data_IF_513131182235
#
_entry.id   IF_513131182235
#
_cell.length_a   1.000
_cell.length_b   1.000
_cell.length_c   1.000
_cell.angle_alpha   90.00
_cell.angle_beta   90.00
_cell.angle_gamma   90.00
#
_symmetry.space_group_name_H-M   'P 1'
#
loop_
_entity.id
_entity.type
_entity.pdbx_description
1 polymer ?
#
# COMPACT_ATOMS: atom_id res chain seq x y z
N UNK A 1 -19.65 -6.80 -12.83
CA UNK A 1 -19.24 -6.90 -12.16
C UNK A 1 -18.21 -6.35 -11.74
N UNK A 2 -17.94 -5.72 -11.52
CA UNK A 2 -17.46 -5.42 -11.36
C UNK A 2 -17.07 -5.68 -10.35
N UNK A 3 -16.40 -6.12 -10.27
CA UNK A 3 -15.59 -6.54 -9.67
C UNK A 3 -14.89 -5.68 -8.71
N UNK A 4 -14.71 -5.57 -7.84
CA UNK A 4 -14.27 -4.68 -6.56
C UNK A 4 -12.91 -5.01 -6.97
N UNK A 5 -12.28 -4.91 -7.53
CA UNK A 5 -10.70 -5.10 -7.32
C UNK A 5 -10.25 -4.19 -5.76
N UNK A 6 -9.48 -4.81 -5.25
CA UNK A 6 -8.82 -3.41 -3.93
C UNK A 6 -8.05 -2.68 -4.91
N UNK A 7 -7.30 -1.70 -4.29
CA UNK A 7 -6.56 -0.83 -5.47
C UNK A 7 -4.73 -1.58 -5.14
N UNK A 8 -4.78 -2.92 -5.29
CA UNK A 8 -3.59 -3.14 -4.89
C UNK A 8 -2.31 -2.94 -6.01
N UNK A 9 -1.20 -2.38 -6.65
CA UNK A 9 -0.36 -1.67 -6.92
C UNK A 9 1.13 -2.44 -6.42
N UNK A 10 2.13 -2.34 -7.04
CA UNK A 10 3.34 -2.76 -6.99
C UNK A 10 4.23 -1.41 -6.29
N UNK A 11 5.28 -1.88 -4.97
CA UNK A 11 5.56 -0.50 -4.20
C UNK A 11 5.79 -0.02 -5.31
N UNK A 12 6.46 0.47 -6.45
CA UNK A 12 7.54 1.04 -6.97
C UNK A 12 6.53 2.00 -7.85
N UNK A 13 4.87 1.69 -8.10
CA UNK A 13 3.98 2.31 -8.36
C UNK A 13 3.56 3.05 -7.56
N UNK A 14 2.99 2.71 -6.33
CA UNK A 14 2.85 3.38 -5.56
C UNK A 14 3.43 4.59 -4.58
N UNK A 15 4.84 4.28 -4.89
CA UNK A 15 5.98 5.55 -4.51
C UNK A 15 5.58 6.54 -5.30
N UNK A 16 5.00 6.09 -7.08
CA UNK A 16 5.50 7.12 -8.12
C UNK A 16 4.26 7.89 -8.04
N UNK A 17 2.96 7.24 -7.14
CA UNK A 17 1.70 7.49 -6.83
C UNK A 17 1.40 8.85 -5.84
N UNK A 18 2.33 8.12 -4.67
CA UNK A 18 1.79 9.03 -3.17
C UNK A 18 3.07 10.02 -3.18
N UNK A 19 4.27 9.95 -4.54
CA UNK A 19 6.30 10.66 -3.75
C UNK A 19 6.43 10.44 -2.37
N UNK A 20 6.32 8.86 -2.18
CA UNK A 20 7.08 7.74 -1.23
C UNK A 20 8.53 7.40 -2.00
N UNK A 21 9.35 7.02 -1.50
CA UNK A 21 10.44 6.37 -1.45
C UNK A 21 10.03 4.91 -1.13
N UNK A 22 10.94 3.99 -2.44
CA UNK A 22 10.76 2.48 -1.81
C UNK A 22 11.61 2.47 -0.20
N UNK A 23 12.02 3.20 -0.10
CA UNK A 23 12.69 3.04 1.48
C UNK A 23 12.13 3.49 2.29
N UNK A 24 11.48 4.68 2.23
CA UNK A 24 10.49 4.99 3.16
C UNK A 24 9.20 3.78 3.31
N UNK A 25 8.60 3.13 2.20
CA UNK A 25 7.61 2.85 2.31
C UNK A 25 8.17 1.03 2.86
N UNK A 26 9.47 0.67 2.71
CA UNK A 26 9.99 -0.20 3.47
C UNK A 26 10.07 -0.39 4.81
N UNK A 27 10.68 0.75 5.22
CA UNK A 27 10.98 0.90 6.67
C UNK A 27 9.36 0.90 7.50
N UNK A 28 8.59 1.48 6.66
CA UNK A 28 7.59 1.33 7.75
C UNK A 28 6.83 0.22 7.55
N UNK A 29 7.06 -0.48 6.90
CA UNK A 29 6.58 -2.31 6.90
C UNK A 29 7.40 -2.52 7.67
N UNK A 30 8.57 -2.49 8.12
CA UNK A 30 9.46 -2.92 8.86
C UNK A 30 9.11 -2.26 10.43
N UNK A 31 8.80 -1.30 10.30
CA UNK A 31 8.47 -0.86 12.01
C UNK A 31 6.98 -1.15 11.94
N UNK A 32 6.38 -2.00 11.42
CA UNK A 32 4.78 -2.64 10.97
C UNK A 32 3.81 -1.23 11.78
N UNK A 33 4.36 -0.26 10.99
CA UNK A 33 2.92 0.72 11.49
C UNK A 33 2.43 0.74 10.21
N UNK A 34 2.49 -0.51 8.63
CA UNK A 34 1.24 -0.93 8.19
C UNK A 34 1.02 -1.78 8.49
N UNK A 35 0.11 -2.49 8.42
CA UNK A 35 -0.21 -4.06 8.77
C UNK A 35 -0.81 -4.59 8.05
N UNK A 36 0.04 -5.54 7.81
CA UNK A 36 0.37 -6.72 6.77
C UNK A 36 -1.31 -7.60 6.23
N UNK A 37 -1.42 -7.75 5.15
CA UNK A 37 -2.71 -7.79 4.55
C UNK A 37 -3.82 -6.92 4.61
N UNK A 38 -3.37 -5.77 5.16
CA UNK A 38 -4.68 -4.57 5.18
C UNK A 38 -3.91 -3.17 4.32
N UNK A 39 -2.71 -2.89 4.62
CA UNK A 39 -2.31 -1.71 3.80
C UNK A 39 -0.89 -2.55 2.34
N UNK A 40 -0.39 -4.00 2.63
CA UNK A 40 0.45 -4.09 2.23
C UNK A 40 0.79 -5.63 2.13
N UNK A 41 1.20 -5.98 1.21
CA UNK A 41 0.85 -7.73 1.67
C UNK A 41 1.82 -8.36 0.35
N UNK A 42 2.47 -9.59 0.20
CA UNK A 42 3.19 -10.03 -1.02
C UNK A 42 2.63 -10.61 -1.76
N UNK A 43 2.62 -10.82 -3.32
CA UNK A 43 2.08 -11.04 -4.87
C UNK A 43 2.63 -12.00 -4.18
N UNK A 44 2.10 -13.50 -5.56
CA UNK A 44 2.60 -14.93 -5.73
C UNK A 44 4.00 -14.67 -5.67
N UNK A 45 4.62 -13.67 -6.49
CA UNK A 45 6.22 -13.84 -7.18
C UNK A 45 6.77 -13.43 -5.83
N UNK A 46 6.20 -12.82 -5.18
CA UNK A 46 7.12 -12.33 -3.78
C UNK A 46 7.34 -11.01 -3.80
N UNK A 47 6.67 -9.99 -4.64
CA UNK A 47 6.51 -8.61 -4.99
C UNK A 47 5.90 -8.18 -3.48
N UNK A 48 6.10 -6.66 -3.11
CA UNK A 48 5.47 -6.17 -2.04
C UNK A 48 4.45 -5.21 -3.00
N UNK A 49 2.81 -5.35 -2.52
CA UNK A 49 1.85 -4.83 -3.30
C UNK A 49 1.42 -3.76 -2.25
N UNK A 50 0.99 -2.80 -2.88
CA UNK A 50 0.41 -1.93 -1.37
C UNK A 50 -1.14 -1.61 -1.91
N UNK A 51 -1.82 -1.51 -0.81
CA UNK A 51 -3.48 -0.95 -1.34
C UNK A 51 -3.58 0.47 -1.34
N UNK A 52 -3.45 1.17 -1.90
CA UNK A 52 -3.81 2.49 -1.98
C UNK A 52 -4.78 2.88 -1.46
N UNK A 53 -6.12 2.27 -1.46
CA UNK A 53 -7.21 2.86 -0.53
C UNK A 53 -6.93 3.12 0.88
N UNK A 54 -6.64 1.65 1.01
CA UNK A 54 -5.96 1.61 2.60
C UNK A 54 -5.21 2.27 3.16
N UNK A 55 -3.64 2.62 2.23
CA UNK A 55 -2.84 3.71 3.06
C UNK A 55 -3.93 5.20 3.03
N UNK A 56 -4.46 5.45 1.84
CA UNK A 56 -5.37 7.09 2.17
C UNK A 56 -5.87 7.12 3.34
N UNK A 57 -6.88 5.54 3.82
CA UNK A 57 -7.36 6.30 4.77
C UNK A 57 -6.24 6.45 6.22
N UNK A 58 -5.29 5.30 5.71
CA UNK A 58 -4.29 5.33 7.24
C UNK A 58 -4.06 6.85 7.61
N UNK A 59 -3.79 7.28 6.12
CA UNK A 59 -3.33 9.35 6.13
C UNK A 59 -4.25 10.46 6.95
N UNK A 60 -5.79 9.61 6.80
CA UNK A 60 -6.21 10.32 7.53
C UNK A 60 -7.26 10.89 6.74
N UNK A 61 -7.08 10.39 5.44
CA UNK A 61 -8.10 11.04 4.37
C UNK A 61 -9.18 10.76 4.07
N UNK A 62 -9.71 9.78 5.27
CA UNK A 62 -10.93 9.35 5.29
C UNK A 62 -11.77 10.33 5.84
N UNK A 63 -11.97 11.76 6.29
CA UNK A 63 -12.84 12.40 6.61
C UNK A 63 -12.83 13.32 5.59
N UNK A 64 -13.81 13.50 5.82
CA UNK A 64 -13.35 14.59 4.74
C UNK A 64 -13.55 15.01 4.53
#
# INVERSE_FOLDING_TARGET
>A
MQVMTPNWVLINKFCELKGYSEDAVRAKIKRREWEKEVLWRKAPDNRIVINVTAVNLWMGGSHV
#
